data_IF_214221100523
#
_entry.id   IF_214221100523
#
_cell.length_a   1.000
_cell.length_b   1.000
_cell.length_c   1.000
_cell.angle_alpha   90.00
_cell.angle_beta   90.00
_cell.angle_gamma   90.00
#
_symmetry.space_group_name_H-M   'P 1'
#
loop_
_entity.id
_entity.type
_entity.pdbx_description
1 polymer ?
#
# COMPACT_ATOMS: atom_id res chain seq x y z
N UNK A 1 8.69 19.00 11.13
CA UNK A 1 8.42 19.74 9.69
C UNK A 1 10.07 19.60 9.14
N UNK A 2 9.96 18.82 8.23
CA UNK A 2 10.94 18.90 7.56
C UNK A 2 10.62 20.01 6.19
N UNK A 3 12.19 20.13 5.75
CA UNK A 3 12.36 21.18 4.65
C UNK A 3 12.14 20.89 3.63
N UNK A 4 12.11 19.60 3.22
CA UNK A 4 10.93 19.27 2.11
C UNK A 4 9.86 19.38 1.66
N UNK A 5 8.67 20.09 0.84
CA UNK A 5 7.57 20.19 0.87
C UNK A 5 6.99 18.47 0.61
N UNK A 6 5.70 18.96 0.72
CA UNK A 6 4.97 17.59 1.01
C UNK A 6 3.51 17.79 0.14
N UNK A 7 3.39 17.40 -0.75
CA UNK A 7 1.81 17.17 -1.36
C UNK A 7 1.01 16.93 -0.27
N UNK A 8 -0.62 18.07 -0.40
CA UNK A 8 -1.15 17.80 0.34
C UNK A 8 -2.04 16.72 0.14
N UNK A 9 -2.04 16.26 -0.79
CA UNK A 9 -2.99 14.88 -1.31
C UNK A 9 -1.72 13.98 -2.36
N UNK A 10 -1.58 13.01 -1.60
CA UNK A 10 -0.46 11.82 -2.69
C UNK A 10 -1.15 10.61 -2.51
N UNK A 11 -2.74 10.35 -3.00
CA UNK A 11 -3.56 9.62 -3.20
C UNK A 11 -3.58 9.68 -4.66
N UNK A 12 -3.46 7.92 -5.14
CA UNK A 12 -3.13 7.52 -6.61
C UNK A 12 -4.28 6.79 -6.88
N UNK A 13 -4.60 7.11 -7.96
CA UNK A 13 -5.89 6.95 -8.78
C UNK A 13 -5.43 5.36 -9.72
N UNK A 14 -6.12 3.95 -9.21
CA UNK A 14 -4.84 3.02 -9.42
C UNK A 14 -5.89 2.33 -10.64
N UNK A 15 -6.96 2.87 -11.28
CA UNK A 15 -8.22 2.35 -12.48
C UNK A 15 -7.39 1.73 -13.57
N UNK A 16 -6.07 2.14 -13.87
CA UNK A 16 -5.48 1.87 -15.09
C UNK A 16 -5.04 0.01 -15.08
N UNK A 17 -4.23 0.42 -13.40
CA UNK A 17 -4.02 -0.99 -13.33
C UNK A 17 -4.56 -2.47 -13.70
N UNK A 18 -6.03 -2.04 -12.84
CA UNK A 18 -7.29 -3.38 -13.32
C UNK A 18 -7.42 -2.93 -14.63
N UNK A 19 -7.48 -2.13 -15.73
CA UNK A 19 -7.96 -2.30 -17.09
C UNK A 19 -6.84 -2.71 -18.06
N UNK A 20 -5.87 -2.04 -17.63
CA UNK A 20 -4.85 -3.14 -18.69
C UNK A 20 -4.01 -4.29 -17.93
N UNK A 21 -3.74 -4.76 -16.62
CA UNK A 21 -3.37 -5.26 -16.24
C UNK A 21 -4.47 -6.64 -15.42
N UNK A 22 -5.62 -6.45 -15.28
CA UNK A 22 -6.30 -6.65 -14.41
C UNK A 22 -6.25 -7.07 -13.24
N UNK A 23 -5.17 -6.63 -12.44
CA UNK A 23 -4.90 -6.20 -11.13
C UNK A 23 -5.70 -5.03 -10.44
N UNK A 24 -5.79 -6.07 -9.16
CA UNK A 24 -6.88 -4.74 -8.19
C UNK A 24 -6.02 -4.14 -7.52
N UNK A 25 -6.01 -2.66 -7.02
CA UNK A 25 -4.62 -2.63 -5.89
C UNK A 25 -5.29 -3.20 -4.58
N UNK A 26 -4.96 -4.15 -3.75
CA UNK A 26 -5.31 -4.01 -2.30
C UNK A 26 -5.66 -3.22 -1.74
N UNK A 27 -6.26 -3.25 -0.30
CA UNK A 27 -6.65 -2.45 0.51
C UNK A 27 -5.52 -2.39 1.21
N UNK A 28 -4.91 -1.47 1.85
CA UNK A 28 -2.92 -1.35 2.11
C UNK A 28 -3.13 -1.81 3.87
N UNK A 29 -4.80 -1.46 4.64
CA UNK A 29 -4.64 -2.53 5.63
C UNK A 29 -5.16 -3.65 5.79
N UNK A 30 -5.14 -4.71 4.70
CA UNK A 30 -5.21 -5.92 4.80
C UNK A 30 -3.68 -6.20 4.19
N UNK A 31 -3.44 -5.15 3.92
CA UNK A 31 -1.79 -6.05 3.17
C UNK A 31 -0.68 -5.78 4.63
N UNK A 32 -1.46 -4.63 5.42
CA UNK A 32 -0.21 -4.67 6.16
C UNK A 32 -0.22 -5.61 7.59
N UNK A 33 -1.51 -6.12 7.16
CA UNK A 33 -1.64 -7.29 8.63
C UNK A 33 -1.02 -8.66 8.18
N UNK A 34 -1.17 -8.70 6.71
CA UNK A 34 -0.42 -10.09 6.41
C UNK A 34 0.83 -10.11 6.38
N UNK A 35 2.14 -8.76 6.32
CA UNK A 35 3.14 -8.34 6.29
C UNK A 35 3.35 -8.79 8.49
N UNK A 36 2.68 -7.73 8.96
CA UNK A 36 3.01 -7.71 10.32
C UNK A 36 2.82 -9.16 10.75
N UNK A 37 1.91 -10.30 10.39
CA UNK A 37 1.77 -11.53 10.76
C UNK A 37 2.83 -12.46 10.04
N UNK A 38 3.19 -12.25 8.91
CA UNK A 38 4.52 -12.77 8.39
C UNK A 38 5.93 -12.71 9.23
N UNK A 39 5.72 -11.08 10.32
CA UNK A 39 7.11 -10.83 10.27
C UNK A 39 6.76 -11.58 12.19
N UNK A 40 5.61 -11.35 12.55
CA UNK A 40 5.46 -12.09 14.33
C UNK A 40 5.53 -13.85 14.12
N UNK A 41 5.27 -14.33 13.17
CA UNK A 41 5.30 -16.09 12.57
C UNK A 41 7.09 -16.40 12.38
N UNK A 42 7.35 -15.68 12.17
CA UNK A 42 9.40 -15.89 11.94
C UNK A 42 9.54 -15.89 13.33
N UNK A 43 9.39 -15.16 14.16
CA UNK A 43 9.97 -15.33 15.29
C UNK A 43 9.71 -16.44 16.34
N UNK A 44 9.44 -17.45 16.42
CA UNK A 44 9.43 -18.84 17.05
C UNK A 44 9.68 -19.84 16.39
#
# INVERSE_FOLDING_TARGET
>A
PTHAKRPANSRLKTERLTTEFGIKADDWQCQLDNVIAALVVNEN
#
